data_IF_394821257571
#
_entry.id   IF_394821257571
#
_cell.length_a   1.000
_cell.length_b   1.000
_cell.length_c   1.000
_cell.angle_alpha   90.00
_cell.angle_beta   90.00
_cell.angle_gamma   90.00
#
_symmetry.space_group_name_H-M   'P 1'
#
loop_
_entity.id
_entity.type
_entity.pdbx_description
1 polymer ?
#
# COMPACT_ATOMS: atom_id res chain seq x y z
N UNK A 1 -19.80 -2.74 8.01
CA UNK A 1 -18.73 -2.93 7.05
C UNK A 1 -17.99 -3.79 7.88
N UNK A 2 -17.04 -5.02 6.94
CA UNK A 2 -15.76 -5.65 7.62
C UNK A 2 -14.82 -5.80 7.14
N UNK A 3 -13.98 -5.22 7.66
CA UNK A 3 -12.29 -5.72 6.69
C UNK A 3 -11.30 -5.97 7.48
N UNK A 4 -10.06 -5.91 6.83
CA UNK A 4 -8.92 -6.23 7.78
C UNK A 4 -7.97 -5.33 7.26
N UNK A 5 -7.80 -5.27 8.64
CA UNK A 5 -6.26 -4.01 8.81
C UNK A 5 -5.03 -5.17 9.06
N UNK A 6 -3.78 -4.70 8.64
CA UNK A 6 -2.56 -5.59 8.63
C UNK A 6 -1.63 -4.23 9.07
N UNK A 7 -0.96 -4.71 9.90
CA UNK A 7 -0.12 -3.46 10.65
C UNK A 7 0.93 -3.72 10.11
N UNK A 8 1.54 -2.87 9.16
CA UNK A 8 3.09 -3.45 8.71
C UNK A 8 4.29 -2.36 9.11
N UNK A 9 5.44 -2.69 10.28
CA UNK A 9 6.27 -2.27 10.55
C UNK A 9 7.00 -2.23 9.54
N UNK A 10 6.88 -1.14 8.14
CA UNK A 10 8.11 -1.73 7.23
C UNK A 10 9.72 -1.80 7.15
N UNK A 11 10.26 -2.73 6.62
CA UNK A 11 11.09 -2.48 6.02
C UNK A 11 12.57 -2.10 6.23
N UNK A 12 12.76 -2.02 7.76
CA UNK A 12 13.90 -2.09 8.20
C UNK A 12 14.65 -2.93 9.23
N UNK A 13 15.48 -2.72 9.42
CA UNK A 13 16.53 -4.03 10.71
C UNK A 13 17.04 -3.36 11.97
N UNK A 14 16.22 -2.28 11.89
CA UNK A 14 16.79 -1.13 13.24
C UNK A 14 15.52 -1.12 13.85
N UNK A 15 15.57 -1.56 15.52
CA UNK A 15 14.54 -0.97 16.20
C UNK A 15 14.31 0.73 16.51
N UNK A 16 13.12 1.04 16.20
CA UNK A 16 12.66 2.17 16.36
C UNK A 16 12.65 2.75 14.82
N UNK A 17 13.21 2.34 13.74
CA UNK A 17 13.25 3.38 12.60
C UNK A 17 12.55 2.92 11.47
N UNK A 18 11.66 2.08 11.59
CA UNK A 18 10.60 1.58 11.00
C UNK A 18 9.45 2.29 10.87
N UNK A 19 8.45 2.77 9.62
CA UNK A 19 7.46 3.85 9.34
C UNK A 19 6.12 2.83 8.97
N UNK A 20 5.44 2.42 10.38
CA UNK A 20 4.39 2.19 10.30
C UNK A 20 3.36 2.05 9.03
N UNK A 21 2.79 1.38 8.37
CA UNK A 21 1.84 1.48 7.87
C UNK A 21 0.28 0.77 7.85
N UNK A 22 -0.85 1.26 7.73
CA UNK A 22 -1.74 0.60 7.66
C UNK A 22 -2.24 -0.24 6.37
N UNK A 23 -2.51 -1.53 6.34
CA UNK A 23 -2.72 -1.89 4.97
C UNK A 23 -4.30 -2.47 4.58
N UNK A 24 -4.87 -2.42 4.09
CA UNK A 24 -6.57 -2.68 4.23
C UNK A 24 -6.90 -3.08 2.57
N UNK A 25 -7.38 -4.56 2.45
CA UNK A 25 -7.89 -4.74 1.78
C UNK A 25 -9.57 -4.89 1.62
N UNK A 26 -9.93 -4.28 0.15
CA UNK A 26 -11.84 -4.00 1.02
C UNK A 26 -11.97 -3.75 -0.33
N UNK A 27 -13.46 -3.60 -0.18
CA UNK A 27 -14.05 -2.68 -1.11
C UNK A 27 -14.65 -0.82 -1.29
N UNK A 28 -13.90 -0.67 -0.52
CA UNK A 28 -13.83 1.06 0.57
C UNK A 28 -13.59 1.33 -1.37
N UNK A 29 -14.74 2.41 -1.27
CA UNK A 29 -14.55 3.50 -2.07
C UNK A 29 -14.59 4.59 -2.17
N UNK A 30 -15.36 4.79 -0.82
CA UNK A 30 -15.98 6.45 -0.38
C UNK A 30 -14.72 7.20 0.09
N UNK A 31 -14.31 8.35 -0.05
CA UNK A 31 -12.81 9.04 0.14
C UNK A 31 -12.95 9.43 1.26
N UNK A 32 -14.07 9.90 1.82
CA UNK A 32 -14.41 10.38 3.38
C UNK A 32 -14.16 9.46 3.95
N UNK A 33 -14.76 8.02 3.91
CA UNK A 33 -14.32 6.58 4.96
C UNK A 33 -12.69 6.24 4.77
N UNK A 34 -12.55 6.43 4.16
CA UNK A 34 -11.08 5.95 4.06
C UNK A 34 -10.26 7.14 4.36
N UNK A 35 -10.56 8.57 4.31
CA UNK A 35 -10.16 9.81 5.61
C UNK A 35 -9.93 9.96 6.77
N UNK A 36 -11.30 9.51 6.71
CA UNK A 36 -11.81 9.23 8.29
C UNK A 36 -10.93 7.49 9.26
N UNK A 37 -10.72 6.21 8.15
CA UNK A 37 -9.96 5.44 8.57
C UNK A 37 -8.95 5.88 9.38
N UNK A 38 -8.13 6.63 7.94
CA UNK A 38 -6.32 6.69 8.32
C UNK A 38 -6.74 7.50 9.46
N UNK A 39 -7.41 8.40 9.67
CA UNK A 39 -7.39 9.78 10.94
C UNK A 39 -7.00 8.59 12.82
N UNK A 40 -8.62 8.16 12.15
CA UNK A 40 -7.95 6.91 12.86
C UNK A 40 -7.07 5.99 13.46
N UNK A 41 -6.52 5.66 12.61
CA UNK A 41 -5.65 4.57 12.72
C UNK A 41 -4.11 5.52 13.34
N UNK A 42 -3.99 6.81 12.60
CA UNK A 42 -2.94 7.90 13.30
C UNK A 42 -1.61 7.51 13.05
N UNK A 43 -1.36 6.34 11.90
CA UNK A 43 -0.11 5.99 11.66
C UNK A 43 -0.15 6.79 10.21
N UNK A 44 1.43 7.01 10.11
CA UNK A 44 1.96 7.53 8.96
C UNK A 44 1.60 7.58 7.26
N UNK A 45 0.52 6.45 7.09
CA UNK A 45 -0.10 6.19 5.83
C UNK A 45 -0.31 5.06 6.07
N UNK A 46 -2.02 5.10 5.65
CA UNK A 46 -2.70 3.90 5.58
C UNK A 46 -3.21 3.72 3.70
N UNK A 47 -3.11 2.41 3.47
CA UNK A 47 -3.06 2.08 2.09
C UNK A 47 -4.52 1.32 1.66
N UNK A 48 -4.99 1.82 0.77
CA UNK A 48 -6.56 1.15 0.33
C UNK A 48 -6.46 0.37 -0.43
N UNK A 49 -6.34 -0.89 -1.06
CA UNK A 49 -5.89 -1.55 -2.02
C UNK A 49 -7.97 -1.95 -2.25
N UNK A 50 -8.42 -1.99 -4.03
CA UNK A 50 -9.81 -2.52 -3.78
C UNK A 50 -9.11 -3.50 -5.45
N UNK A 51 -10.03 -4.76 -5.17
CA UNK A 51 -9.29 -5.07 -6.56
C UNK A 51 -11.08 -4.71 -7.45
N UNK A 52 -10.41 -4.60 -8.49
CA UNK A 52 -11.24 -4.33 -9.62
C UNK A 52 -11.41 -5.30 -10.76
N UNK A 53 -11.57 -5.11 -12.07
CA UNK A 53 -12.32 -6.35 -12.89
C UNK A 53 -10.98 -7.06 -12.91
N UNK A 54 -9.41 -6.17 -13.57
CA UNK A 54 -8.46 -6.63 -14.21
C UNK A 54 -7.36 -6.74 -12.90
N UNK A 55 -7.36 -5.72 -12.17
CA UNK A 55 -6.16 -5.26 -11.12
C UNK A 55 -6.33 -4.75 -9.96
N UNK A 56 -5.78 -4.02 -9.14
CA UNK A 56 -6.27 -3.75 -8.04
C UNK A 56 -5.54 -2.41 -7.90
N UNK A 57 -6.46 -1.52 -6.86
CA UNK A 57 -6.84 0.08 -7.30
C UNK A 57 -5.37 0.26 -5.92
N UNK A 58 -5.10 1.14 -5.83
CA UNK A 58 -4.15 1.80 -4.26
C UNK A 58 -4.64 3.31 -4.31
N UNK A 59 -4.74 3.49 -3.41
CA UNK A 59 -4.86 4.68 -2.36
C UNK A 59 -4.37 5.27 -1.34
N UNK A 60 -3.42 5.56 -0.27
CA UNK A 60 -2.78 6.36 0.36
C UNK A 60 -3.15 7.45 0.84
N UNK A 61 -3.21 7.84 2.33
CA UNK A 61 -3.90 8.39 2.93
C UNK A 61 -2.84 8.75 4.25
N UNK A 62 -2.57 10.24 4.84
CA UNK A 62 -2.28 10.09 6.01
C UNK A 62 -3.24 10.61 6.88
N UNK A 63 -3.23 10.94 8.00
CA UNK A 63 -4.21 10.84 8.89
C UNK A 63 -4.97 12.11 8.81
N UNK A 64 -4.18 13.30 7.52
CA UNK A 64 -4.45 14.34 7.46
C UNK A 64 -5.30 14.64 5.93
N UNK A 65 -4.77 14.05 5.12
CA UNK A 65 -5.07 14.33 3.79
C UNK A 65 -3.97 13.00 2.52
N UNK A 66 -5.26 12.32 1.48
CA UNK A 66 -4.89 11.50 0.82
C UNK A 66 -3.53 12.08 0.21
N UNK A 67 -2.82 10.96 0.10
CA UNK A 67 -1.30 11.02 -0.66
C UNK A 67 -1.17 10.63 -2.10
N UNK A 68 -0.46 11.64 -2.85
CA UNK A 68 -0.42 10.91 -4.45
C UNK A 68 0.45 10.23 -4.62
N UNK A 69 1.96 9.81 -3.82
CA UNK A 69 2.50 8.67 -3.89
C UNK A 69 2.97 8.31 -2.43
N UNK A 70 3.26 6.65 -2.24
CA UNK A 70 3.54 6.45 -0.91
C UNK A 70 4.69 5.38 -1.50
N UNK A 71 5.99 5.27 -1.50
CA UNK A 71 6.45 3.65 -1.78
C UNK A 71 6.60 2.73 -1.14
N UNK A 72 6.84 3.20 0.35
CA UNK A 72 7.18 2.40 1.54
C UNK A 72 5.61 1.70 1.73
N UNK A 73 4.56 2.63 1.41
CA UNK A 73 3.13 1.72 2.12
C UNK A 73 2.83 0.81 0.91
N UNK A 74 3.06 1.06 -0.13
CA UNK A 74 3.10 0.60 -1.71
C UNK A 74 3.63 -1.10 -1.32
N UNK A 75 5.35 -0.82 -0.43
CA UNK A 75 5.82 -2.08 -0.38
C UNK A 75 5.59 -2.92 0.59
N UNK A 76 4.68 -2.32 2.01
CA UNK A 76 3.78 -2.87 2.91
C UNK A 76 3.06 -3.63 2.04
N UNK A 77 1.94 -2.84 1.47
CA UNK A 77 0.75 -3.72 0.32
C UNK A 77 1.00 -4.56 -0.29
N UNK A 78 2.62 -4.80 -1.10
CA UNK A 78 2.48 -6.04 -1.79
C UNK A 78 3.43 -7.37 -0.55
N UNK A 79 3.62 -6.37 0.78
CA UNK A 79 4.22 -7.40 1.76
C UNK A 79 2.87 -8.09 2.01
N UNK A 80 1.93 -7.47 2.26
CA UNK A 80 0.60 -7.85 2.64
C UNK A 80 0.01 -9.42 1.59
N UNK A 81 0.08 -8.49 0.59
CA UNK A 81 -0.89 -8.99 -0.75
C UNK A 81 0.08 -10.74 -0.63
N UNK A 82 1.35 -10.85 -0.72
CA UNK A 82 2.04 -11.99 -1.00
C UNK A 82 2.13 -13.21 0.02
N UNK A 83 1.97 -12.32 1.10
CA UNK A 83 1.80 -13.37 2.17
C UNK A 83 0.93 -13.87 2.85
N UNK A 84 -0.25 -12.88 2.89
CA UNK A 84 -2.02 -12.98 3.11
C UNK A 84 -3.06 -13.38 2.19
N UNK A 85 -2.55 -12.81 0.81
CA UNK A 85 -3.89 -12.34 0.46
C UNK A 85 -3.72 -13.92 -1.21
N UNK A 86 -2.59 -13.65 -1.64
CA UNK A 86 -2.35 -14.52 -3.08
C UNK A 86 -0.97 -14.61 -2.59
N UNK A 87 -0.50 -15.89 -2.34
CA UNK A 87 1.25 -16.12 -1.76
C UNK A 87 1.80 -17.07 -3.26
N UNK A 88 0.81 -17.27 -3.95
CA UNK A 88 1.24 -18.00 -4.98
C UNK A 88 2.20 -17.10 -6.01
N UNK A 89 1.51 -15.65 -6.27
CA UNK A 89 1.76 -14.77 -7.55
C UNK A 89 2.91 -14.16 -6.86
N UNK A 90 3.59 -13.67 -8.00
CA UNK A 90 5.16 -13.23 -7.68
C UNK A 90 5.28 -11.75 -7.89
N UNK A 91 3.76 -11.00 -8.66
CA UNK A 91 3.91 -9.62 -8.81
C UNK A 91 2.63 -9.03 -8.30
N UNK A 92 2.51 -8.00 -8.07
CA UNK A 92 2.05 -7.35 -7.74
C UNK A 92 1.35 -6.12 -8.20
N UNK A 93 1.02 -5.73 -8.64
CA UNK A 93 0.65 -5.03 -9.88
C UNK A 93 -0.86 -3.81 -9.16
N UNK A 94 -0.23 -2.25 -8.83
CA UNK A 94 -1.55 -2.04 -9.09
C UNK A 94 -1.96 -0.40 -9.66
N UNK A 95 -3.09 0.11 -9.51
CA UNK A 95 -3.49 1.45 -10.25
C UNK A 95 -3.21 2.28 -9.14
N UNK A 96 -2.20 3.48 -9.36
CA UNK A 96 -2.68 4.93 -8.32
C UNK A 96 -3.60 5.68 -9.29
N UNK A 97 -4.47 6.61 -8.50
CA UNK A 97 -5.01 7.61 -8.92
C UNK A 97 -4.05 8.19 -9.88
N UNK A 98 -3.03 9.00 -9.58
CA UNK A 98 -2.40 9.90 -10.27
C UNK A 98 -0.91 8.95 -11.59
N UNK A 99 -0.57 8.38 -10.70
CA UNK A 99 1.07 7.95 -11.09
C UNK A 99 0.64 7.02 -12.18
N UNK A 100 -0.44 6.39 -12.54
CA UNK A 100 -0.28 4.89 -13.49
C UNK A 100 -0.34 3.64 -12.30
N UNK A 101 0.27 2.85 -13.20
CA UNK A 101 0.65 1.73 -12.42
C UNK A 101 1.85 1.45 -11.56
N UNK A 102 1.80 0.86 -10.87
CA UNK A 102 3.03 0.61 -9.67
C UNK A 102 3.24 -1.07 -9.83
N UNK A 103 4.14 -1.59 -10.16
CA UNK A 103 4.57 -2.95 -10.02
C UNK A 103 5.51 -3.36 -8.81
N UNK A 104 5.12 -3.96 -8.06
CA UNK A 104 6.15 -4.70 -6.74
C UNK A 104 6.33 -6.24 -7.67
N UNK A 105 7.41 -6.45 -7.49
CA UNK A 105 8.30 -7.89 -7.25
C UNK A 105 8.44 -8.56 -6.25
N UNK A 106 8.44 -9.78 -6.04
CA UNK A 106 8.95 -10.83 -5.12
C UNK A 106 10.19 -11.50 -5.82
N UNK A 107 11.76 -11.04 -5.15
CA UNK A 107 12.64 -11.94 -5.81
C UNK A 107 13.05 -12.69 -4.04
N UNK A 108 12.85 -13.96 -3.74
CA UNK A 108 13.03 -14.38 -2.77
C UNK A 108 12.40 -13.15 -1.63
N UNK A 109 13.53 -12.68 -1.10
CA UNK A 109 12.88 -12.36 0.42
C UNK A 109 12.98 -10.37 -0.21
N UNK A 110 13.23 -10.35 -0.89
CA UNK A 110 13.43 -8.99 -1.91
C UNK A 110 12.02 -8.57 -2.46
N UNK A 111 11.49 -7.36 -1.97
CA UNK A 111 10.14 -6.78 -2.20
C UNK A 111 11.17 -5.28 -3.98
N UNK A 112 10.60 -5.34 -4.72
CA UNK A 112 11.16 -4.09 -5.72
C UNK A 112 10.09 -3.84 -6.47
N UNK A 113 10.13 -2.30 -6.20
CA UNK A 113 9.03 -1.51 -6.75
C UNK A 113 9.93 -0.89 -7.74
N UNK A 114 8.62 -0.79 -9.01
CA UNK A 114 8.99 -0.42 -10.30
C UNK A 114 8.28 0.67 -10.32
N UNK A 115 8.62 2.28 -10.13
CA UNK A 115 8.01 3.23 -10.27
C UNK A 115 7.76 3.43 -12.16
N UNK A 116 6.79 4.41 -12.58
CA UNK A 116 6.62 5.08 -13.47
C UNK A 116 7.71 5.76 -13.61
N UNK A 117 8.44 5.39 -15.40
CA UNK A 117 9.70 5.75 -15.92
C UNK A 117 10.28 7.47 -15.11
N UNK A 118 9.22 8.76 -15.56
CA UNK A 118 9.49 10.02 -15.00
C UNK A 118 9.20 10.23 -13.50
N UNK A 119 8.86 9.47 -12.88
CA UNK A 119 8.87 9.34 -11.38
C UNK A 119 10.28 9.17 -10.58
N UNK A 120 10.69 9.51 -9.72
CA UNK A 120 12.12 9.29 -8.85
C UNK A 120 11.75 9.92 -7.34
N UNK A 121 11.42 8.49 -6.77
CA UNK A 121 11.34 8.52 -5.35
C UNK A 121 12.81 8.26 -4.78
N UNK A 122 12.82 9.12 -3.37
CA UNK A 122 13.71 8.36 -2.76
C UNK A 122 13.62 7.92 -1.10
N UNK A 123 13.63 7.38 -0.74
CA UNK A 123 12.92 6.60 0.20
C UNK A 123 14.01 6.12 1.09
#
# INVERSE_FOLDING_TARGET
>A
MKYDIYYIDAFTDKLFSGNPAAVIFSDISDSALMQNIAAENNLSETAFIREDEENYQIRWFSPHCEIDLCGHATLASAYVFFNYISPDEKIFSVRSLKNGILTVSQNDDLLLLDFPKDQIELF
#
